data_IF_270609388802
#
_entry.id   IF_270609388802
#
_cell.length_a   1.000
_cell.length_b   1.000
_cell.length_c   1.000
_cell.angle_alpha   90.00
_cell.angle_beta   90.00
_cell.angle_gamma   90.00
#
_symmetry.space_group_name_H-M   'P 1'
#
loop_
_entity.id
_entity.type
_entity.pdbx_description
1 polymer ?
#
# COMPACT_ATOMS: atom_id res chain seq x y z
N UNK A 1 73.09 -41.86 -16.21
CA UNK A 1 72.95 -41.65 -17.33
C UNK A 1 71.58 -40.60 -17.08
N UNK A 2 71.92 -39.13 -17.71
CA UNK A 2 71.00 -38.27 -17.60
C UNK A 2 69.99 -37.98 -18.57
N UNK A 3 68.71 -37.83 -18.45
CA UNK A 3 67.85 -36.93 -19.54
C UNK A 3 66.74 -37.12 -19.73
N UNK A 4 65.58 -36.57 -19.59
CA UNK A 4 64.97 -35.07 -19.26
C UNK A 4 63.97 -35.35 -20.95
N UNK A 5 62.75 -34.90 -20.41
CA UNK A 5 61.63 -34.43 -21.33
C UNK A 5 61.12 -35.19 -22.90
N UNK A 6 60.33 -35.77 -22.46
CA UNK A 6 59.07 -35.94 -23.42
C UNK A 6 58.25 -36.94 -22.91
N UNK A 7 57.16 -37.04 -22.53
CA UNK A 7 56.14 -37.66 -22.45
C UNK A 7 54.89 -36.84 -21.66
N UNK A 8 54.68 -35.94 -21.82
CA UNK A 8 53.39 -35.49 -23.04
C UNK A 8 51.79 -35.99 -21.93
N UNK A 9 51.27 -35.21 -21.13
CA UNK A 9 50.21 -35.14 -21.33
C UNK A 9 49.33 -36.38 -20.25
N UNK A 10 49.12 -36.55 -18.80
CA UNK A 10 48.09 -36.94 -18.52
C UNK A 10 47.49 -35.17 -17.64
N UNK A 11 46.74 -34.38 -18.09
CA UNK A 11 45.96 -32.91 -17.83
C UNK A 11 46.33 -33.26 -15.75
N UNK A 12 46.69 -31.89 -15.52
CA UNK A 12 46.30 -31.48 -14.07
C UNK A 12 44.43 -31.37 -14.77
N UNK A 13 43.82 -31.93 -14.05
CA UNK A 13 41.90 -31.51 -13.82
C UNK A 13 41.74 -31.59 -12.39
N UNK A 14 42.14 -31.40 -11.36
CA UNK A 14 41.49 -30.88 -10.18
C UNK A 14 40.52 -30.10 -10.62
N UNK A 15 39.03 -30.55 -11.38
CA UNK A 15 37.47 -30.46 -11.32
C UNK A 15 36.89 -31.03 -9.88
N UNK A 16 37.53 -30.18 -8.99
CA UNK A 16 36.45 -29.83 -7.73
C UNK A 16 35.57 -29.54 -8.52
N UNK A 17 34.26 -31.09 -8.74
CA UNK A 17 32.89 -30.75 -9.34
C UNK A 17 32.19 -29.91 -7.72
N UNK A 18 32.07 -28.73 -7.68
CA UNK A 18 31.34 -27.88 -6.84
C UNK A 18 29.78 -27.92 -7.23
N UNK A 19 29.49 -28.65 -5.86
CA UNK A 19 28.12 -29.31 -5.72
C UNK A 19 27.22 -27.66 -6.03
N UNK A 20 26.74 -28.33 -7.34
CA UNK A 20 25.74 -27.25 -7.84
C UNK A 20 24.00 -27.52 -7.57
N UNK A 21 24.27 -27.33 -6.02
CA UNK A 21 22.93 -27.26 -5.13
C UNK A 21 22.65 -25.69 -5.54
N UNK A 22 21.93 -25.33 -6.58
CA UNK A 22 21.41 -24.40 -7.07
C UNK A 22 20.04 -24.00 -6.01
N UNK A 23 21.22 -23.41 -4.92
CA UNK A 23 19.52 -22.88 -3.95
C UNK A 23 18.28 -22.30 -4.71
N UNK A 24 17.76 -23.22 -5.11
CA UNK A 24 16.22 -22.48 -5.07
C UNK A 24 16.16 -21.30 -3.95
N UNK A 25 16.78 -20.07 -4.33
CA UNK A 25 15.77 -19.19 -3.53
C UNK A 25 14.72 -19.20 -3.80
N UNK A 26 14.06 -19.52 -3.05
CA UNK A 26 12.54 -19.16 -2.78
C UNK A 26 12.50 -17.68 -2.88
N UNK A 27 12.47 -16.95 -3.72
CA UNK A 27 12.22 -15.60 -4.00
C UNK A 27 10.46 -15.50 -3.04
N UNK A 28 11.27 -15.28 -1.67
CA UNK A 28 9.96 -15.14 -0.49
C UNK A 28 9.10 -13.68 -1.51
N UNK A 29 8.41 -14.51 -2.56
CA UNK A 29 7.43 -12.61 -3.33
C UNK A 29 6.64 -11.88 -2.23
N UNK A 30 7.37 -10.89 -1.51
CA UNK A 30 6.85 -10.00 -0.55
C UNK A 30 5.58 -10.35 -0.61
N UNK A 31 4.20 -10.20 0.55
CA UNK A 31 2.91 -10.04 0.53
C UNK A 31 2.50 -9.30 0.35
N UNK A 32 1.70 -8.68 -1.07
CA UNK A 32 0.72 -7.91 -1.11
C UNK A 32 -0.33 -8.88 -0.87
N UNK A 33 -1.22 -8.10 -0.14
CA UNK A 33 -2.76 -8.51 0.43
C UNK A 33 -3.57 -7.78 0.04
N UNK A 34 -3.84 -6.07 -0.40
CA UNK A 34 -4.84 -6.10 -1.24
C UNK A 34 -4.32 -5.60 -2.79
N UNK A 35 -3.26 -5.95 -3.16
CA UNK A 35 -3.07 -6.28 -4.21
C UNK A 35 -2.66 -5.18 -5.10
N UNK A 36 -2.27 -3.65 -4.67
CA UNK A 36 -1.55 -2.41 -5.39
C UNK A 36 -0.81 -2.08 -5.68
N UNK A 37 0.05 -2.89 -5.43
CA UNK A 37 1.70 -3.15 -5.73
C UNK A 37 2.60 -2.79 -4.73
N UNK A 38 2.25 -2.52 -3.70
CA UNK A 38 2.68 -2.05 -2.67
C UNK A 38 3.18 -3.47 -1.40
N UNK A 39 3.80 -3.42 -0.90
CA UNK A 39 4.32 -4.94 0.13
C UNK A 39 3.97 -4.43 1.21
N UNK A 40 3.51 -5.75 1.84
CA UNK A 40 2.73 -5.53 3.14
C UNK A 40 3.65 -4.80 3.92
N UNK A 41 4.91 -4.97 4.38
CA UNK A 41 6.06 -4.54 5.11
C UNK A 41 5.51 -2.88 5.34
N UNK A 42 5.33 -2.63 3.78
CA UNK A 42 5.81 -1.12 3.53
C UNK A 42 3.99 -0.26 3.55
N UNK A 43 3.44 -1.47 3.49
CA UNK A 43 1.77 -0.50 3.09
C UNK A 43 1.01 -0.64 4.49
N UNK A 44 0.47 0.67 5.14
CA UNK A 44 -0.06 0.63 5.95
C UNK A 44 -1.69 0.60 5.50
N UNK A 45 -1.69 0.53 4.59
CA UNK A 45 -3.26 -0.12 3.97
C UNK A 45 -3.57 -1.08 3.63
N UNK A 46 -2.39 -2.39 4.03
CA UNK A 46 -2.36 -3.49 3.46
C UNK A 46 -3.87 -4.35 2.84
N UNK A 47 -4.89 -4.07 3.74
CA UNK A 47 -5.94 -4.65 3.59
C UNK A 47 -6.87 -4.18 2.71
N UNK A 48 -6.61 -2.79 2.12
CA UNK A 48 -7.93 -1.63 1.64
C UNK A 48 -7.79 -1.73 0.09
N UNK A 49 -8.84 -2.66 -0.55
CA UNK A 49 -8.66 -2.70 -1.60
C UNK A 49 -9.21 -1.82 -3.04
N UNK A 50 -9.77 -0.51 -1.75
CA UNK A 50 -10.27 0.98 -2.50
C UNK A 50 -8.42 1.26 -2.96
N UNK A 51 -7.74 1.03 -3.18
CA UNK A 51 -6.50 1.12 -3.85
C UNK A 51 -7.19 0.79 -5.33
N UNK A 52 -7.14 -0.16 -5.16
CA UNK A 52 -7.76 -1.08 -6.54
C UNK A 52 -8.33 -0.77 -7.42
N UNK A 53 -9.94 -0.39 -6.71
CA UNK A 53 -11.22 -0.89 -7.33
C UNK A 53 -12.26 0.72 -8.07
N UNK A 54 -11.46 1.64 -7.37
CA UNK A 54 -12.66 2.95 -7.56
C UNK A 54 -11.37 4.22 -7.91
N UNK A 55 -12.17 4.69 -9.35
CA UNK A 55 -11.22 6.17 -9.35
C UNK A 55 -11.41 7.36 -9.09
N UNK A 56 -13.06 7.30 -7.83
CA UNK A 56 -13.61 8.36 -7.10
C UNK A 56 -13.70 8.09 -5.73
N UNK A 57 -13.53 8.29 -4.69
CA UNK A 57 -13.91 8.55 -3.08
C UNK A 57 -15.34 8.00 -3.28
N UNK A 58 -15.59 6.85 -2.75
CA UNK A 58 -17.15 6.34 -2.82
C UNK A 58 -17.05 6.20 -0.33
N UNK A 59 -18.32 7.32 -0.05
CA UNK A 59 -18.40 7.10 1.34
C UNK A 59 -20.43 6.29 1.77
N UNK A 60 -20.01 5.58 2.19
CA UNK A 60 -21.38 4.53 2.50
C UNK A 60 -21.92 4.54 1.26
N UNK A 61 -21.42 3.95 -0.20
CA UNK A 61 -22.18 3.75 -1.20
C UNK A 61 -22.40 4.92 -1.88
N UNK A 62 -22.24 5.95 -1.79
CA UNK A 62 -22.18 7.39 -2.22
C UNK A 62 -20.72 7.45 -2.88
N UNK A 63 -20.63 7.68 -4.46
CA UNK A 63 -19.86 8.03 -5.10
C UNK A 63 -19.69 9.55 -4.88
N UNK A 64 -18.91 10.17 -4.37
CA UNK A 64 -18.55 11.74 -4.06
C UNK A 64 -18.23 12.57 -5.30
N UNK A 65 -17.81 11.40 -6.58
CA UNK A 65 -17.26 12.64 -7.75
C UNK A 65 -15.69 12.98 -7.48
N UNK A 66 -15.41 12.81 -6.25
CA UNK A 66 -13.76 13.28 -5.75
C UNK A 66 -13.22 12.35 -6.30
N UNK A 67 -11.88 12.73 -6.84
CA UNK A 67 -10.96 11.73 -7.54
C UNK A 67 -10.06 11.11 -6.80
N UNK A 68 -9.99 10.20 -6.55
CA UNK A 68 -9.07 9.18 -5.80
C UNK A 68 -7.90 9.25 -6.00
N UNK A 69 -6.75 9.95 -5.33
CA UNK A 69 -5.71 10.38 -5.82
C UNK A 69 -4.64 9.18 -5.56
N UNK A 70 -3.40 9.12 -6.34
CA UNK A 70 -2.36 8.10 -6.16
C UNK A 70 -1.89 7.42 -4.86
N UNK A 71 -1.74 6.26 -4.15
CA UNK A 71 -1.10 6.14 -3.33
C UNK A 71 0.35 7.66 -2.48
N UNK A 72 0.44 7.73 -1.51
CA UNK A 72 0.91 8.41 -0.65
C UNK A 72 2.35 7.62 -0.56
N UNK A 73 3.37 7.94 0.69
CA UNK A 73 4.34 7.72 0.91
C UNK A 73 4.08 6.27 1.62
N UNK A 74 3.41 6.06 2.28
CA UNK A 74 2.89 5.06 2.67
C UNK A 74 1.70 3.71 2.10
N UNK A 75 1.40 4.09 1.43
CA UNK A 75 0.68 3.33 0.34
C UNK A 75 -0.54 3.62 0.41
N UNK A 76 -1.30 4.53 1.50
CA UNK A 76 -2.87 5.17 1.31
C UNK A 76 -3.41 5.57 0.21
N UNK A 77 -4.26 5.56 -0.65
CA UNK A 77 -4.97 6.23 -1.35
C UNK A 77 -6.00 7.77 -0.69
N UNK A 78 -5.90 8.44 -1.57
CA UNK A 78 -7.20 9.55 -0.73
C UNK A 78 -8.56 8.82 -0.03
N UNK A 79 -8.67 7.56 -0.85
CA UNK A 79 -10.43 7.23 -0.18
C UNK A 79 -10.14 6.02 0.70
N UNK A 80 -8.74 5.58 0.92
CA UNK A 80 -8.33 4.95 2.56
C UNK A 80 -7.82 5.59 3.50
N UNK A 81 -7.15 7.08 3.23
CA UNK A 81 -7.37 7.74 4.30
C UNK A 81 -8.73 8.47 4.62
N UNK A 82 -9.82 8.65 3.62
CA UNK A 82 -11.28 9.28 4.35
C UNK A 82 -12.16 8.30 4.37
N UNK A 83 -11.91 6.66 4.45
CA UNK A 83 -12.64 6.00 4.87
C UNK A 83 -12.20 5.45 6.47
N UNK A 84 -10.70 5.71 6.68
CA UNK A 84 -10.08 5.02 8.25
C UNK A 84 -10.41 6.34 8.86
N UNK A 85 -10.54 7.68 8.53
CA UNK A 85 -10.78 8.68 9.13
C UNK A 85 -12.33 8.91 9.49
N UNK A 86 -13.23 8.09 8.45
CA UNK A 86 -15.01 7.99 8.88
C UNK A 86 -14.56 7.12 9.90
N UNK A 87 -14.24 6.02 9.78
CA UNK A 87 -14.44 4.58 10.67
C UNK A 87 -13.74 5.19 12.42
N UNK A 88 -12.99 5.54 12.01
CA UNK A 88 -12.43 6.63 13.67
C UNK A 88 -13.12 7.48 14.24
N UNK A 89 -14.11 8.30 13.44
CA UNK A 89 -15.40 9.26 13.75
C UNK A 89 -16.07 8.37 14.14
N UNK A 90 -16.67 7.15 13.36
CA UNK A 90 -17.34 6.60 13.95
C UNK A 90 -17.44 5.57 15.48
N UNK A 91 -16.11 4.75 15.28
CA UNK A 91 -15.78 4.38 16.68
C UNK A 91 -16.07 4.84 18.16
N UNK A 92 -15.42 6.37 17.70
CA UNK A 92 -15.34 7.05 18.98
C UNK A 92 -16.50 8.10 19.48
N UNK A 93 -17.61 8.32 18.35
CA UNK A 93 -18.43 8.91 18.67
C UNK A 93 -20.02 8.53 19.27
N UNK A 94 -20.33 9.23 20.38
CA UNK A 94 -21.65 8.36 21.41
C UNK A 94 -22.83 8.72 20.72
N UNK A 95 -22.64 9.72 19.53
CA UNK A 95 -24.25 10.19 19.08
C UNK A 95 -23.43 10.71 17.58
N UNK A 96 -24.86 10.71 16.68
CA UNK A 96 -24.14 11.51 15.14
C UNK A 96 -23.68 12.91 15.16
N UNK A 97 -24.22 13.85 16.34
CA UNK A 97 -23.28 15.09 16.15
C UNK A 97 -22.23 14.98 16.52
N UNK A 98 -21.67 14.13 17.53
CA UNK A 98 -20.49 14.21 17.75
C UNK A 98 -19.46 13.36 16.42
N UNK A 99 -20.11 12.59 15.94
CA UNK A 99 -19.54 11.56 14.53
C UNK A 99 -19.24 12.88 13.54
N UNK A 100 -20.35 13.95 13.03
CA UNK A 100 -20.10 14.64 12.03
C UNK A 100 -19.13 15.75 12.57
N UNK A 101 -18.99 16.14 13.91
CA UNK A 101 -18.02 17.30 14.36
C UNK A 101 -16.54 16.65 14.45
N UNK A 102 -16.63 15.37 14.58
CA UNK A 102 -15.29 14.62 14.51
C UNK A 102 -14.87 15.06 12.81
N UNK A 103 -15.75 14.60 12.14
CA UNK A 103 -15.57 14.41 10.59
C UNK A 103 -15.20 15.96 9.92
N UNK A 104 -15.58 17.07 10.62
CA UNK A 104 -15.77 18.36 10.35
C UNK A 104 -14.47 18.86 10.90
N UNK A 105 -13.62 18.36 11.74
CA UNK A 105 -12.51 18.30 12.42
C UNK A 105 -11.37 17.75 11.76
N UNK A 106 -11.51 16.34 11.27
CA UNK A 106 -10.44 15.61 10.38
C UNK A 106 -10.24 16.77 8.86
N UNK A 107 -11.67 16.70 8.63
CA UNK A 107 -11.35 17.44 6.92
C UNK A 107 -11.16 18.81 7.25
N UNK A 108 -10.80 19.40 8.24
CA UNK A 108 -10.35 20.94 8.17
C UNK A 108 -8.56 20.52 8.51
N UNK A 109 -8.11 18.98 8.80
CA UNK A 109 -6.71 18.80 8.93
C UNK A 109 -6.41 18.86 7.33
N UNK A 110 -7.06 17.83 7.10
CA UNK A 110 -6.71 17.11 5.26
C UNK A 110 -6.65 18.83 4.36
N UNK A 111 -7.69 19.58 4.89
CA UNK A 111 -7.78 20.76 3.70
C UNK A 111 -6.52 21.55 3.75
N UNK A 112 -5.91 22.06 5.49
CA UNK A 112 -4.72 22.34 6.09
C UNK A 112 -3.90 22.10 5.42
N UNK A 113 -3.84 21.05 5.60
CA UNK A 113 -2.71 19.80 4.63
C UNK A 113 -2.64 19.59 3.37
N UNK A 114 -3.79 20.77 2.44
CA UNK A 114 -3.76 20.43 1.04
C UNK A 114 -4.22 19.41 0.29
N UNK A 115 -4.13 18.48 1.22
CA UNK A 115 -4.99 17.10 0.64
C UNK A 115 -6.09 16.65 -0.74
N UNK A 116 -7.15 18.41 0.58
CA UNK A 116 -8.25 18.45 0.23
C UNK A 116 -8.60 19.69 -0.60
N UNK A 117 -9.87 20.40 -0.88
CA UNK A 117 -10.24 21.39 -0.98
C UNK A 117 -11.37 21.68 -0.52
N UNK A 118 -11.33 23.02 -0.35
CA UNK A 118 -12.55 23.43 0.48
C UNK A 118 -14.28 22.57 0.21
N UNK A 119 -14.22 22.69 -1.01
CA UNK A 119 -15.39 22.22 -2.40
C UNK A 119 -15.59 20.22 -1.97
N UNK A 120 -14.03 19.69 -1.87
CA UNK A 120 -14.08 18.30 -1.69
C UNK A 120 -14.28 18.28 0.01
N UNK A 121 -14.07 19.26 1.19
CA UNK A 121 -14.60 18.84 2.49
C UNK A 121 -16.34 19.32 2.45
N UNK A 122 -16.97 20.13 1.71
CA UNK A 122 -17.81 19.94 1.75
C UNK A 122 -18.93 19.06 1.39
N UNK A 123 -18.22 18.56 0.35
CA UNK A 123 -18.94 17.26 -0.23
C UNK A 123 -19.04 16.39 0.61
N UNK A 124 -18.23 15.58 1.17
CA UNK A 124 -17.70 14.78 2.25
C UNK A 124 -18.63 15.02 3.68
N UNK A 125 -18.54 16.10 4.12
CA UNK A 125 -19.79 16.86 5.07
C UNK A 125 -21.00 16.72 5.09
N UNK A 126 -21.55 16.96 3.64
CA UNK A 126 -22.58 16.88 3.30
C UNK A 126 -23.39 14.63 3.13
N UNK A 127 -22.60 14.18 2.70
CA UNK A 127 -22.56 12.78 2.63
C UNK A 127 -22.61 12.30 3.92
N UNK A 128 -21.73 12.82 4.52
CA UNK A 128 -21.32 12.26 6.24
C UNK A 128 -22.79 12.55 7.48
N UNK A 129 -23.31 13.96 6.91
CA UNK A 129 -24.60 14.47 7.98
C UNK A 129 -26.15 13.00 7.13
N UNK A 130 -26.14 12.81 6.53
CA UNK A 130 -27.21 12.30 6.02
C UNK A 130 -26.56 10.63 6.28
N UNK A 131 -25.70 10.06 6.76
CA UNK A 131 -25.59 8.64 7.31
C UNK A 131 -26.20 8.22 8.84
N UNK A 132 -26.91 7.16 8.91
CA UNK A 132 -27.85 7.40 9.80
C UNK A 132 -27.41 5.65 10.38
#
# INVERSE_FOLDING_TARGET
>A
MYSEKLRRFLAVSAMAFFLGASSAHAQVVPLDSDGDGITDDLDECDLSITTLVSPTVIINGVDTGIQNTAPNAVGCTLADLITDMIDVCLDDAKNHGQFVSCVSHETNILKRARTISGKQKGKIQSIVAKMR
#
